data_IF_224127347564
#
_entry.id   IF_224127347564
#
_cell.length_a   1.000
_cell.length_b   1.000
_cell.length_c   1.000
_cell.angle_alpha   90.00
_cell.angle_beta   90.00
_cell.angle_gamma   90.00
#
_symmetry.space_group_name_H-M   'P 1'
#
loop_
_entity.id
_entity.type
_entity.pdbx_description
1 polymer ?
#
# COMPACT_ATOMS: atom_id res chain seq x y z
N UNK A 1 -6.99 12.72 6.93
CA UNK A 1 -7.95 12.28 6.59
C UNK A 1 -7.46 11.02 5.99
N UNK A 2 -6.77 11.55 5.16
CA UNK A 2 -5.85 10.46 4.38
C UNK A 2 -5.34 8.96 4.56
N UNK A 3 -4.70 9.45 6.07
CA UNK A 3 -3.99 8.36 6.50
C UNK A 3 -5.13 7.84 7.61
N UNK A 4 -4.91 6.51 7.54
CA UNK A 4 -5.79 5.45 8.45
C UNK A 4 -5.01 5.40 9.55
N UNK A 5 -5.25 6.26 10.92
CA UNK A 5 -4.75 6.22 11.61
C UNK A 5 -5.05 5.02 13.09
N UNK A 6 -6.24 4.12 12.58
CA UNK A 6 -6.94 3.13 13.18
C UNK A 6 -6.12 1.67 12.72
N UNK A 7 -6.06 1.41 11.71
CA UNK A 7 -5.64 -0.14 10.80
C UNK A 7 -4.01 0.27 10.01
N UNK A 8 -3.92 1.95 9.73
CA UNK A 8 -2.87 2.11 9.22
C UNK A 8 -2.92 1.99 7.42
N UNK A 9 -1.96 2.47 7.02
CA UNK A 9 -2.39 2.48 5.66
C UNK A 9 -2.90 4.27 4.81
N UNK A 10 -2.58 4.29 3.50
CA UNK A 10 -2.93 5.62 2.99
C UNK A 10 -4.19 5.16 2.34
N UNK A 11 -4.99 5.83 2.54
CA UNK A 11 -6.16 6.04 1.33
C UNK A 11 -5.91 7.07 0.25
N UNK A 12 -6.13 6.36 -1.12
CA UNK A 12 -5.48 7.08 -2.25
C UNK A 12 -6.00 7.87 -2.83
N UNK A 13 -6.73 9.04 -2.35
CA UNK A 13 -6.91 10.81 -2.60
C UNK A 13 -7.74 11.41 -1.74
N UNK A 14 -7.92 12.51 -1.47
CA UNK A 14 -8.69 13.28 -0.97
C UNK A 14 -9.91 13.86 -1.82
N UNK A 15 -11.21 13.99 -1.33
CA UNK A 15 -11.88 14.49 -2.24
C UNK A 15 -12.38 15.84 -1.88
N UNK A 16 -11.66 16.75 -0.54
CA UNK A 16 -11.72 17.75 -0.01
C UNK A 16 -10.14 18.33 -0.04
N UNK A 17 -10.65 19.89 -0.40
CA UNK A 17 -8.69 20.62 -0.47
C UNK A 17 -7.88 20.38 1.42
N UNK A 18 -8.71 19.84 1.89
CA UNK A 18 -7.78 20.36 3.35
C UNK A 18 -7.76 18.83 3.75
N UNK A 19 -7.41 17.71 2.87
CA UNK A 19 -7.27 16.40 3.24
C UNK A 19 -7.83 15.92 3.88
N UNK A 20 -8.84 15.69 4.34
CA UNK A 20 -9.78 15.54 5.74
C UNK A 20 -10.72 13.93 5.09
N UNK A 21 -11.35 14.12 4.35
CA UNK A 21 -12.58 13.52 3.47
C UNK A 21 -12.17 12.53 2.33
N UNK A 22 -11.41 11.19 2.79
CA UNK A 22 -10.66 10.71 2.08
C UNK A 22 -11.56 9.60 0.81
N UNK A 23 -11.46 9.16 -0.38
CA UNK A 23 -11.62 8.25 -0.75
C UNK A 23 -11.41 6.97 -0.30
N UNK A 24 -11.78 5.97 0.24
CA UNK A 24 -11.76 5.14 1.16
C UNK A 24 -10.80 3.99 0.30
N UNK A 25 -11.05 3.88 -0.82
CA UNK A 25 -9.75 2.78 -1.38
C UNK A 25 -8.60 2.84 -0.80
N UNK A 26 -7.61 1.61 -1.15
CA UNK A 26 -6.59 1.66 -0.77
C UNK A 26 -6.33 1.20 -1.92
N UNK A 27 -4.61 1.69 -2.70
CA UNK A 27 -4.10 1.08 -2.95
C UNK A 27 -2.67 0.53 -3.08
N UNK A 28 -2.10 -0.79 -3.80
CA UNK A 28 -1.28 -0.88 -3.12
C UNK A 28 -0.13 -0.04 -3.65
N UNK A 29 0.22 -0.09 -5.00
CA UNK A 29 1.09 1.35 -5.61
C UNK A 29 1.55 2.56 -4.48
N UNK A 30 -0.11 2.87 -4.25
CA UNK A 30 0.14 4.07 -4.14
C UNK A 30 0.84 3.83 -2.05
N UNK A 31 0.30 2.62 -1.57
CA UNK A 31 1.48 2.11 -0.24
C UNK A 31 2.66 2.28 -0.07
N UNK A 32 3.48 1.24 -1.78
CA UNK A 32 5.12 1.28 -1.67
C UNK A 32 5.63 2.73 -2.12
N UNK A 33 5.23 3.54 -2.69
CA UNK A 33 5.50 4.91 -3.41
C UNK A 33 5.55 5.71 -2.16
N UNK A 34 4.45 5.74 -1.53
CA UNK A 34 4.37 6.67 0.06
C UNK A 34 5.22 6.20 1.25
N UNK A 35 5.61 5.24 1.16
CA UNK A 35 6.68 4.28 2.46
C UNK A 35 8.09 4.57 1.63
N UNK A 36 8.39 4.02 0.29
CA UNK A 36 9.78 5.08 -0.02
C UNK A 36 9.81 6.29 0.30
N UNK A 37 8.96 6.95 0.45
CA UNK A 37 9.05 8.41 0.76
C UNK A 37 9.39 8.98 2.27
N UNK A 38 8.77 7.81 2.54
CA UNK A 38 8.90 8.12 3.98
C UNK A 38 10.20 7.65 4.64
N UNK A 39 10.65 6.24 3.87
CA UNK A 39 11.87 5.23 4.37
C UNK A 39 13.06 6.58 3.82
N UNK A 40 12.79 7.46 2.97
CA UNK A 40 13.75 8.42 2.13
C UNK A 40 14.22 9.35 3.16
N UNK A 41 12.76 9.70 3.38
CA UNK A 41 13.05 11.33 4.62
C UNK A 41 13.94 10.93 5.87
N UNK A 42 13.09 9.64 6.59
CA UNK A 42 14.05 8.96 7.78
C UNK A 42 15.47 8.98 7.32
N UNK A 43 16.05 8.74 6.39
CA UNK A 43 17.69 8.21 5.96
C UNK A 43 18.40 9.72 6.00
N UNK A 44 17.37 10.55 5.88
CA UNK A 44 17.92 12.02 4.87
C UNK A 44 17.87 13.09 6.48
N UNK A 45 17.08 12.45 7.25
CA UNK A 45 16.61 13.35 8.39
C UNK A 45 16.49 12.83 9.87
N UNK A 46 16.67 11.48 9.82
CA UNK A 46 16.42 10.61 10.80
C UNK A 46 15.58 10.85 12.32
N UNK A 47 14.24 11.78 11.71
CA UNK A 47 13.13 12.02 12.08
C UNK A 47 12.48 10.61 12.18
N UNK A 48 12.04 10.13 13.85
CA UNK A 48 11.75 8.87 13.93
C UNK A 48 10.05 8.73 13.56
N UNK A 49 9.52 10.45 13.44
CA UNK A 49 8.01 9.56 12.80
C UNK A 49 8.24 9.26 11.28
N UNK A 50 9.02 9.65 10.49
CA UNK A 50 9.20 9.67 9.08
C UNK A 50 9.18 7.47 9.10
N UNK A 51 10.29 7.34 10.14
CA UNK A 51 10.37 5.56 9.91
C UNK A 51 8.87 4.91 11.07
N UNK A 52 8.30 5.64 11.88
CA UNK A 52 7.24 5.20 12.50
C UNK A 52 5.87 4.66 11.50
N UNK A 53 6.06 5.85 10.47
CA UNK A 53 4.99 5.97 9.37
C UNK A 53 4.98 4.81 8.43
N UNK A 54 6.44 4.64 7.86
CA UNK A 54 6.81 3.83 7.11
C UNK A 54 6.41 2.51 7.67
N UNK A 55 6.98 2.01 8.38
CA UNK A 55 6.82 0.87 9.55
C UNK A 55 4.69 0.68 9.46
N UNK A 56 4.08 1.69 9.82
CA UNK A 56 2.79 1.62 10.07
C UNK A 56 2.02 1.01 8.61
N UNK A 57 2.61 1.51 7.68
CA UNK A 57 2.34 1.09 5.97
C UNK A 57 2.98 -0.20 5.90
N UNK A 58 3.86 -0.82 5.45
CA UNK A 58 4.23 -2.35 5.69
C UNK A 58 3.43 -3.12 6.91
N UNK A 59 2.91 -2.47 7.86
CA UNK A 59 2.25 -3.11 8.19
C UNK A 59 1.08 -3.53 8.19
N UNK A 60 0.33 -2.29 7.50
CA UNK A 60 -0.54 -2.59 7.16
C UNK A 60 -0.44 -3.92 5.56
N UNK A 61 0.48 -3.50 4.81
CA UNK A 61 0.61 -4.02 3.66
C UNK A 61 0.58 -5.77 4.19
N UNK A 62 1.00 -6.16 4.95
CA UNK A 62 2.08 -7.30 5.84
C UNK A 62 0.75 -8.02 6.19
N UNK A 63 0.19 -7.48 7.03
CA UNK A 63 -1.57 -8.13 7.37
C UNK A 63 -2.56 -8.44 6.38
N UNK A 64 -2.89 -7.53 5.88
CA UNK A 64 -4.01 -6.65 5.36
C UNK A 64 -4.08 -7.39 3.51
N UNK A 65 -2.83 -7.00 3.03
CA UNK A 65 -2.81 -6.67 1.34
C UNK A 65 -1.66 -8.30 1.13
N UNK A 66 -1.02 -8.65 1.80
CA UNK A 66 -0.13 -10.40 1.74
C UNK A 66 -1.17 -11.46 1.36
N UNK A 67 -1.07 -12.23 0.27
CA UNK A 67 -1.43 -13.06 0.17
C UNK A 67 -0.93 -14.39 0.81
N UNK A 68 -1.68 -15.17 0.87
CA UNK A 68 -1.10 -16.31 1.91
C UNK A 68 0.27 -17.59 1.34
N UNK A 69 0.11 -17.21 -0.66
CA UNK A 69 0.95 -17.68 -1.19
C UNK A 69 1.98 -16.55 -1.44
N UNK A 70 2.61 -15.96 -0.77
CA UNK A 70 3.69 -14.54 -0.83
C UNK A 70 3.34 -12.96 -1.36
N UNK A 71 2.67 -13.39 -2.68
CA UNK A 71 2.18 -12.19 -3.42
C UNK A 71 1.69 -10.96 -2.55
N UNK A 72 1.70 -9.64 -3.23
CA UNK A 72 0.39 -8.50 -2.65
C UNK A 72 -0.43 -8.60 -3.76
N UNK A 73 -1.67 -8.27 -2.96
CA UNK A 73 -3.23 -8.17 -3.59
C UNK A 73 -3.11 -6.24 -3.98
N UNK A 74 -4.07 -6.19 -4.86
CA UNK A 74 -3.84 -4.79 -5.73
C UNK A 74 -4.13 -3.60 -4.95
N UNK A 75 -5.71 -3.85 -4.44
CA UNK A 75 -6.22 -2.70 -3.69
C UNK A 75 -7.49 -3.40 -2.55
N UNK A 76 -7.87 -2.64 -1.73
CA UNK A 76 -8.88 -2.80 -0.66
C UNK A 76 -10.19 -1.60 -1.40
N UNK A 77 -11.38 -1.95 -1.66
CA UNK A 77 -12.15 -1.43 -1.86
C UNK A 77 -12.52 0.40 -1.24
N UNK A 78 -13.89 0.95 -1.76
CA UNK A 78 -13.92 1.92 -0.66
C UNK A 78 -15.21 1.77 0.13
N UNK A 79 -15.96 0.53 -0.64
CA UNK A 79 -16.81 0.48 -0.27
C UNK A 79 -17.34 -1.04 0.88
N UNK A 80 -17.92 -0.98 2.12
CA UNK A 80 -18.15 -1.84 2.65
C UNK A 80 -19.62 -1.76 3.28
N UNK A 81 -20.17 -3.17 2.51
CA UNK A 81 -21.84 -3.20 2.78
C UNK A 81 -22.75 -2.55 1.96
N UNK A 82 -21.82 -1.85 0.54
CA UNK A 82 -22.78 -1.06 -0.35
C UNK A 82 -22.76 0.46 0.39
N UNK A 83 -21.81 1.18 1.44
CA UNK A 83 -22.01 2.14 2.28
C UNK A 83 -20.18 2.86 1.59
N UNK A 84 -19.91 3.86 1.09
CA UNK A 84 -18.07 4.45 1.01
C UNK A 84 -18.09 4.70 2.66
N UNK A 85 -17.06 4.02 2.93
CA UNK A 85 -16.38 4.93 4.07
C UNK A 85 -16.77 3.86 5.76
N UNK A 86 -17.94 3.37 5.87
CA UNK A 86 -18.76 2.57 6.79
C UNK A 86 -17.80 1.92 7.73
N UNK A 87 -16.69 0.87 7.12
CA UNK A 87 -16.07 0.43 7.51
C UNK A 87 -14.93 1.46 8.56
N UNK A 88 -14.77 2.71 8.34
CA UNK A 88 -13.59 3.51 8.89
C UNK A 88 -14.29 4.36 9.55
N UNK A 89 -15.72 4.78 9.51
CA UNK A 89 -16.29 5.80 10.17
C UNK A 89 -16.62 5.38 11.31
N UNK A 90 -17.05 6.23 12.56
CA UNK A 90 -17.40 6.01 13.53
C UNK A 90 -18.23 7.45 14.57
N UNK A 91 -19.53 6.92 15.42
CA UNK A 91 -20.27 7.84 15.99
C UNK A 91 -19.16 7.77 17.66
N UNK A 92 -19.48 8.51 18.30
CA UNK A 92 -19.00 9.59 19.55
C UNK A 92 -19.32 7.82 20.29
N UNK A 93 -20.42 7.53 20.54
CA UNK A 93 -21.61 6.70 21.13
C UNK A 93 -20.57 5.27 20.61
N UNK A 94 -20.40 5.14 19.83
CA UNK A 94 -19.77 3.38 19.85
C UNK A 94 -18.27 3.94 20.11
N UNK A 95 -17.62 4.67 20.15
CA UNK A 95 -16.34 4.53 20.78
C UNK A 95 -16.22 4.96 22.52
N UNK A 96 -17.40 5.82 22.78
CA UNK A 96 -17.56 5.58 23.98
C UNK A 96 -17.67 4.36 24.48
N UNK A 97 -18.36 3.57 24.30
CA UNK A 97 -18.65 2.22 24.03
C UNK A 97 -17.58 1.17 24.17
N UNK A 98 -16.25 1.79 23.54
CA UNK A 98 -15.21 0.98 23.16
C UNK A 98 -13.95 1.06 24.51
N UNK A 99 -14.27 2.74 24.64
CA UNK A 99 -13.44 3.28 25.50
C UNK A 99 -13.37 3.07 27.14
N UNK A 100 -12.77 3.30 28.14
CA UNK A 100 -12.64 3.98 29.24
C UNK A 100 -13.00 5.26 29.49
N UNK A 101 -13.78 5.74 30.26
CA UNK A 101 -13.97 7.65 30.25
C UNK A 101 -12.65 8.34 29.66
N UNK A 102 -12.09 7.87 30.85
CA UNK A 102 -10.29 9.27 30.66
C UNK A 102 -10.06 8.61 28.91
N UNK A 103 -9.78 7.56 28.52
CA UNK A 103 -9.77 7.10 27.15
C UNK A 103 -10.27 7.87 26.02
N UNK A 104 -11.20 7.42 26.22
CA UNK A 104 -12.73 8.43 25.36
C UNK A 104 -12.55 9.70 25.21
N UNK A 105 -11.95 10.25 26.28
CA UNK A 105 -12.12 11.77 26.37
C UNK A 105 -10.58 12.25 25.85
N UNK A 106 -9.53 11.32 26.21
CA UNK A 106 -8.23 11.61 25.17
C UNK A 106 -7.88 11.33 23.57
N UNK A 107 -9.55 10.24 23.53
CA UNK A 107 -9.41 10.31 22.35
C UNK A 107 -9.83 11.32 21.53
N UNK A 108 -11.25 11.60 22.10
CA UNK A 108 -11.60 12.82 21.64
C UNK A 108 -10.95 13.97 21.41
N UNK A 109 -10.11 14.41 22.01
CA UNK A 109 -9.24 15.56 22.10
C UNK A 109 -7.79 15.28 21.10
N UNK A 110 -7.40 14.08 20.52
CA UNK A 110 -6.82 13.96 19.76
C UNK A 110 -7.01 13.66 18.28
N UNK A 111 -8.11 12.80 18.02
CA UNK A 111 -8.53 12.30 17.11
C UNK A 111 -9.54 13.59 16.56
N UNK A 112 -9.74 14.37 17.21
CA UNK A 112 -11.05 15.27 16.55
C UNK A 112 -12.48 15.48 16.67
N UNK A 113 -12.73 13.79 17.54
CA UNK A 113 -14.25 13.24 17.75
C UNK A 113 -15.19 14.31 17.89
N UNK A 114 -16.10 14.38 17.15
CA UNK A 114 -17.31 15.57 17.44
C UNK A 114 -18.91 14.50 17.80
N UNK A 115 -19.65 15.43 18.83
CA UNK A 115 -20.71 14.23 18.95
C UNK A 115 -21.89 14.81 17.76
N UNK A 116 -21.69 15.40 17.32
CA UNK A 116 -22.18 15.73 15.78
C UNK A 116 -21.85 14.96 14.73
N UNK A 117 -20.55 14.54 14.91
CA UNK A 117 -20.21 13.80 13.85
C UNK A 117 -19.30 15.10 13.50
N UNK A 118 -17.61 14.67 12.93
CA UNK A 118 -17.04 15.25 11.98
C UNK A 118 -16.72 15.35 10.59
N UNK A 119 -17.35 14.19 10.33
CA UNK A 119 -17.66 13.53 8.71
C UNK A 119 -18.53 14.43 7.83
N UNK A 120 -18.35 14.66 6.38
CA UNK A 120 -19.44 15.20 5.65
C UNK A 120 -19.63 14.37 4.73
N UNK A 121 -21.04 14.06 4.08
CA UNK A 121 -21.13 13.30 2.82
C UNK A 121 -20.49 13.74 1.76
N UNK A 122 -19.99 13.06 0.84
CA UNK A 122 -19.64 14.14 -0.35
C UNK A 122 -20.88 14.30 -0.74
N UNK A 123 -21.61 13.76 -1.20
CA UNK A 123 -22.86 13.54 -2.25
C UNK A 123 -23.92 14.92 -1.22
N UNK A 124 -24.18 14.66 -0.15
CA UNK A 124 -25.37 15.56 0.53
C UNK A 124 -24.67 16.95 0.88
N UNK A 125 -23.19 16.61 1.21
CA UNK A 125 -22.79 18.22 2.11
C UNK A 125 -23.11 18.03 3.42
N UNK A 126 -23.51 16.96 3.75
CA UNK A 126 -24.03 17.20 5.39
C UNK A 126 -23.16 16.57 6.48
N UNK A 127 -23.34 16.66 7.34
CA UNK A 127 -22.62 15.82 8.42
C UNK A 127 -23.67 14.90 8.91
N UNK A 128 -23.10 13.39 8.90
CA UNK A 128 -23.75 11.92 8.89
C UNK A 128 -23.95 11.74 10.45
N UNK A 129 -23.81 12.89 11.22
CA UNK A 129 -23.37 11.79 12.80
C UNK A 129 -22.13 10.95 13.23
N UNK A 130 -21.21 10.86 12.11
CA UNK A 130 -19.97 10.09 12.29
C UNK A 130 -18.97 10.39 12.28
N UNK A 131 -17.61 10.07 12.57
CA UNK A 131 -16.36 11.07 12.77
C UNK A 131 -15.27 9.69 11.76
N UNK A 132 -14.57 10.63 10.94
CA UNK A 132 -13.41 10.42 10.54
C UNK A 132 -12.59 10.56 11.69
N UNK A 133 -11.07 9.72 11.91
CA UNK A 133 -11.03 10.02 13.16
C UNK A 133 -9.41 10.65 12.05
N UNK A 134 -9.12 11.48 12.64
CA UNK A 134 -7.85 12.25 11.81
C UNK A 134 -6.95 13.06 13.28
N UNK A 135 -5.81 13.09 13.45
CA UNK A 135 -5.04 13.63 14.13
C UNK A 135 -5.12 15.50 14.12
N UNK A 136 -5.78 15.86 15.18
CA UNK A 136 -6.31 17.47 15.25
C UNK A 136 -4.75 18.51 15.67
N UNK A 137 -3.63 17.60 16.00
CA UNK A 137 -2.17 18.24 16.96
C UNK A 137 -1.25 16.85 16.78
N UNK A 138 -0.06 17.08 16.79
CA UNK A 138 0.97 16.70 16.41
C UNK A 138 0.52 15.65 18.20
N UNK A 139 1.10 14.69 18.54
CA UNK A 139 1.12 13.35 19.56
C UNK A 139 2.64 14.38 20.18
N UNK A 140 1.89 14.10 21.45
CA UNK A 140 3.05 14.62 22.36
C UNK A 140 3.86 13.01 22.81
N UNK A 141 4.96 13.00 23.25
CA UNK A 141 6.20 11.73 23.45
C UNK A 141 5.42 11.04 25.06
N UNK A 142 4.74 11.43 25.66
CA UNK A 142 4.52 10.94 26.87
C UNK A 142 2.32 11.01 26.91
N UNK A 143 2.29 10.80 25.51
CA UNK A 143 0.89 10.10 25.46
C UNK A 143 0.86 9.21 23.87
N UNK A 144 1.79 8.91 23.92
CA UNK A 144 1.95 7.92 22.27
C UNK A 144 1.86 6.38 22.89
N UNK A 145 2.03 6.23 23.76
CA UNK A 145 1.55 5.12 24.42
C UNK A 145 0.13 4.84 25.24
N UNK A 146 -0.25 5.98 25.57
CA UNK A 146 -1.72 5.88 26.25
C UNK A 146 -2.82 6.04 24.24
N UNK A 147 -2.35 6.24 23.31
CA UNK A 147 -2.65 6.66 22.34
C UNK A 147 -2.96 5.16 21.73
N UNK A 148 -1.62 4.82 21.83
CA UNK A 148 -1.50 3.40 20.70
C UNK A 148 -2.48 2.14 21.45
N UNK A 149 -2.76 2.05 22.77
CA UNK A 149 -3.57 1.29 23.56
C UNK A 149 -4.77 1.39 23.23
N UNK A 150 -5.42 2.77 23.05
CA UNK A 150 -6.85 3.41 22.76
C UNK A 150 -6.82 2.76 21.03
N UNK A 151 -5.94 3.12 20.56
CA UNK A 151 -6.19 2.48 19.24
C UNK A 151 -6.05 1.14 18.96
N UNK A 152 -5.40 0.51 19.40
CA UNK A 152 -5.64 -1.11 19.64
C UNK A 152 -7.29 -1.68 19.86
N UNK A 153 -7.77 -0.93 21.09
CA UNK A 153 -9.04 -1.51 21.69
C UNK A 153 -10.08 -0.99 20.25
N UNK A 154 -10.04 0.07 19.63
CA UNK A 154 -10.74 0.82 18.43
C UNK A 154 -10.79 -0.54 17.36
N UNK A 155 -9.13 -0.30 16.70
CA UNK A 155 -9.12 -1.42 15.77
C UNK A 155 -9.58 -3.04 16.06
N UNK A 156 -9.62 -3.53 17.06
CA UNK A 156 -9.84 -4.56 17.65
C UNK A 156 -11.47 -4.83 17.35
N UNK A 157 -12.02 -3.71 17.73
CA UNK A 157 -13.70 -3.48 17.56
C UNK A 157 -14.04 -3.56 15.86
N UNK A 158 -12.94 -2.24 15.06
CA UNK A 158 -13.05 -2.29 13.42
C UNK A 158 -13.22 -3.86 12.87
N UNK A 159 -12.17 -4.93 13.37
CA UNK A 159 -11.68 -5.94 12.93
C UNK A 159 -13.26 -6.96 12.73
N UNK A 160 -14.22 -6.94 13.47
CA UNK A 160 -14.86 -7.52 13.90
C UNK A 160 -16.27 -6.75 12.60
N UNK A 161 -16.29 -5.66 12.47
CA UNK A 161 -17.16 -5.47 10.97
C UNK A 161 -16.57 -6.05 9.48
N UNK A 162 -17.47 -5.83 8.95
CA UNK A 162 -17.67 -6.24 7.14
C UNK A 162 -16.20 -5.45 6.69
N UNK A 163 -15.25 -5.86 6.00
CA UNK A 163 -14.04 -5.46 5.24
C UNK A 163 -14.85 -5.15 4.39
N UNK A 164 -14.15 -3.51 4.17
CA UNK A 164 -14.36 -3.71 2.36
C UNK A 164 -13.84 -4.83 1.71
N UNK A 165 -14.22 -5.03 0.49
CA UNK A 165 -13.60 -5.76 -0.52
C UNK A 165 -12.46 -5.69 -1.03
N UNK A 166 -11.48 -6.99 -0.83
CA UNK A 166 -10.23 -6.67 -1.17
C UNK A 166 -10.33 -7.02 -2.83
N UNK A 167 -9.43 -6.22 -3.69
CA UNK A 167 -9.28 -6.78 -5.34
C UNK A 167 -7.65 -7.34 -5.15
N UNK A 168 -7.96 -9.09 -5.12
CA UNK A 168 -7.22 -9.95 -4.64
C UNK A 168 -6.13 -10.31 -6.37
N UNK A 169 -6.12 -9.75 -7.48
CA UNK A 169 -5.33 -9.69 -8.74
C UNK A 169 -4.06 -9.32 -7.71
N UNK A 170 -3.14 -10.26 -8.16
CA UNK A 170 -1.62 -9.84 -7.97
C UNK A 170 -1.17 -9.00 -9.52
N UNK A 171 -0.57 -8.28 -9.22
CA UNK A 171 0.27 -7.58 -10.44
C UNK A 171 1.42 -7.27 -10.08
N UNK A 172 2.03 -7.15 -11.54
CA UNK A 172 3.62 -7.79 -11.50
C UNK A 172 4.66 -6.45 -10.98
N UNK A 173 3.89 -5.35 -11.52
CA UNK A 173 4.78 -4.04 -11.42
C UNK A 173 4.55 -3.35 -10.20
N UNK A 174 2.87 -3.61 -9.21
CA UNK A 174 2.90 -3.10 -8.11
C UNK A 174 3.43 -3.79 -7.15
N UNK A 175 3.60 -5.69 -7.61
CA UNK A 175 4.59 -6.31 -6.81
C UNK A 175 5.56 -5.94 -6.58
N UNK A 176 6.38 -5.62 -7.63
CA UNK A 176 7.96 -4.89 -7.74
C UNK A 176 7.91 -3.53 -6.83
N UNK A 177 6.99 -2.53 -7.09
CA UNK A 177 7.47 -1.80 -6.35
C UNK A 177 7.34 -1.75 -4.80
N UNK A 178 6.56 -2.35 -4.35
CA UNK A 178 6.18 -2.68 -2.89
C UNK A 178 7.15 -4.07 -2.53
N UNK A 179 7.88 -4.52 -3.14
CA UNK A 179 9.04 -4.98 -3.06
C UNK A 179 10.49 -4.74 -2.68
N UNK A 180 10.31 -3.45 -3.73
CA UNK A 180 11.35 -2.42 -3.54
C UNK A 180 11.20 -1.51 -2.18
N UNK A 181 10.32 -1.24 -2.22
CA UNK A 181 9.67 -0.30 -0.93
C UNK A 181 10.02 -1.54 0.62
N UNK A 182 9.55 -2.52 0.98
CA UNK A 182 10.27 -3.41 1.52
C UNK A 182 11.73 -3.42 2.17
N UNK A 183 12.14 -3.73 0.73
CA UNK A 183 13.63 -4.25 0.79
C UNK A 183 14.56 -2.79 1.26
N UNK A 184 13.98 -1.29 0.84
CA UNK A 184 14.78 0.08 1.19
C UNK A 184 13.96 -0.11 2.67
N UNK A 185 12.80 -0.17 3.07
CA UNK A 185 12.77 -0.49 4.37
C UNK A 185 13.50 -1.13 5.68
N UNK A 186 13.89 -3.07 5.00
CA UNK A 186 14.31 -3.80 5.32
C UNK A 186 16.13 -2.89 5.98
N UNK A 187 16.87 -2.15 4.82
CA UNK A 187 18.13 -1.67 4.89
C UNK A 187 18.19 -0.40 6.12
N UNK A 188 16.89 0.00 5.40
CA UNK A 188 17.09 1.49 6.26
C UNK A 188 16.71 1.68 7.97
N UNK A 189 16.07 0.45 8.02
CA UNK A 189 15.35 0.16 9.63
C UNK A 189 16.32 -1.08 10.14
N UNK A 190 17.06 -1.65 9.56
CA UNK A 190 17.81 -3.14 10.09
C UNK A 190 16.58 -4.28 10.19
N UNK A 191 15.60 -4.32 9.67
CA UNK A 191 14.29 -4.83 10.16
C UNK A 191 14.46 -6.19 9.22
N UNK A 192 14.82 -7.16 9.38
CA UNK A 192 15.09 -8.46 8.52
C UNK A 192 13.74 -9.30 8.16
N UNK A 193 12.60 -9.09 8.86
CA UNK A 193 11.74 -9.08 8.40
C UNK A 193 10.83 -8.67 7.33
N UNK A 194 11.41 -7.80 6.91
CA UNK A 194 10.68 -6.76 5.63
C UNK A 194 11.30 -7.55 4.13
N UNK A 195 12.66 -7.97 4.99
CA UNK A 195 13.49 -8.62 3.57
C UNK A 195 13.00 -10.08 3.48
N UNK A 196 12.37 -10.62 4.56
CA UNK A 196 11.35 -12.03 3.96
C UNK A 196 10.77 -12.13 3.27
N UNK A 197 9.64 -10.71 4.04
CA UNK A 197 8.62 -10.85 3.01
C UNK A 197 9.09 -10.16 1.93
N UNK A 198 9.89 -9.42 0.70
CA UNK A 198 9.87 -8.94 -0.22
C UNK A 198 10.66 -10.40 -0.56
N UNK A 199 11.71 -11.29 -0.17
CA UNK A 199 12.06 -12.74 -1.06
C UNK A 199 10.99 -13.48 -1.20
N UNK A 200 9.74 -13.75 -0.18
CA UNK A 200 8.37 -14.71 -0.83
C UNK A 200 7.99 -13.65 -1.69
N UNK A 201 7.70 -12.30 -2.17
CA UNK A 201 7.24 -11.51 -3.02
C UNK A 201 7.70 -12.08 -4.51
N UNK A 202 8.87 -11.68 -4.39
CA UNK A 202 9.93 -12.31 -5.80
C UNK A 202 9.55 -13.73 -6.21
N UNK A 203 9.38 -14.85 -4.63
CA UNK A 203 9.63 -16.20 -5.18
C UNK A 203 7.99 -16.24 -5.71
N UNK A 204 7.35 -15.58 -5.51
CA UNK A 204 5.77 -15.74 -5.78
C UNK A 204 5.69 -15.33 -7.14
N UNK A 205 6.28 -13.79 -7.68
CA UNK A 205 6.21 -13.20 -8.91
C UNK A 205 6.65 -14.55 -10.00
N UNK A 206 8.14 -15.04 -9.51
CA UNK A 206 9.31 -16.00 -10.56
C UNK A 206 8.84 -17.39 -10.67
N UNK A 207 7.47 -18.03 -9.87
CA UNK A 207 6.83 -19.06 -9.85
C UNK A 207 5.66 -19.05 -10.28
N UNK A 208 4.65 -18.22 -10.40
CA UNK A 208 3.18 -17.73 -11.18
C UNK A 208 3.41 -16.85 -12.20
N UNK A 209 4.31 -15.92 -12.58
CA UNK A 209 4.01 -14.58 -13.44
C UNK A 209 5.35 -14.60 -14.53
N UNK A 210 6.32 -15.58 -14.29
CA UNK A 210 7.40 -15.60 -14.98
C UNK A 210 7.04 -17.07 -15.81
N UNK A 211 7.57 -16.29 -17.50
CA UNK A 211 7.33 -17.05 -18.63
C UNK A 211 8.50 -18.15 -18.71
N UNK A 212 8.25 -19.41 -19.47
CA UNK A 212 8.90 -20.18 -19.65
C UNK A 212 10.23 -19.72 -20.93
N UNK A 213 9.74 -18.82 -21.73
CA UNK A 213 10.51 -17.82 -22.48
C UNK A 213 11.35 -17.05 -21.85
N UNK A 214 11.49 -16.77 -20.74
CA UNK A 214 11.87 -15.80 -19.81
C UNK A 214 11.39 -14.43 -19.87
N UNK A 215 9.94 -14.22 -20.35
CA UNK A 215 8.98 -13.03 -19.99
C UNK A 215 8.49 -12.99 -18.86
N UNK A 216 7.84 -11.65 -18.54
CA UNK A 216 6.44 -11.89 -17.40
C UNK A 216 4.97 -11.20 -17.99
N UNK A 217 4.19 -12.05 -17.32
CA UNK A 217 2.64 -11.59 -17.12
C UNK A 217 2.50 -10.55 -16.21
N UNK A 218 1.39 -9.81 -16.22
CA UNK A 218 1.34 -9.01 -15.79
C UNK A 218 0.17 -9.15 -14.29
N UNK A 219 -0.86 -9.81 -14.95
CA UNK A 219 -1.40 -10.88 -13.58
C UNK A 219 -1.76 -11.71 -13.62
N UNK A 220 -2.38 -11.97 -11.65
CA UNK A 220 -2.74 -13.22 -11.30
C UNK A 220 -3.94 -13.45 -10.69
N UNK A 221 -4.88 -13.60 -10.94
CA UNK A 221 -6.34 -13.93 -10.39
C UNK A 221 -6.43 -15.41 -9.87
N UNK A 222 -6.86 -16.23 -8.95
CA UNK A 222 -7.53 -17.36 -8.74
C UNK A 222 -6.53 -18.41 -9.71
N UNK A 223 -5.09 -18.41 -9.70
CA UNK A 223 -4.76 -19.90 -9.73
C UNK A 223 -3.82 -19.23 -11.54
N UNK A 224 -4.52 -18.27 -11.79
CA UNK A 224 -4.86 -18.25 -12.97
C UNK A 224 -3.62 -16.84 -13.70
N UNK A 225 -2.98 -16.89 -14.19
CA UNK A 225 -1.62 -16.15 -15.14
C UNK A 225 -2.10 -15.60 -16.11
N UNK A 226 -2.03 -14.19 -16.59
CA UNK A 226 -2.60 -13.59 -17.76
C UNK A 226 -2.22 -12.41 -18.39
N UNK A 227 -2.01 -12.17 -19.11
CA UNK A 227 -1.98 -10.81 -19.83
C UNK A 227 -0.56 -10.49 -20.24
N UNK A 228 0.05 -10.57 -20.83
CA UNK A 228 1.20 -10.45 -20.86
C UNK A 228 2.11 -8.69 -20.97
N UNK A 229 2.97 -8.78 -19.83
CA UNK A 229 4.07 -7.97 -19.11
C UNK A 229 3.47 -6.93 -19.82
N UNK A 230 3.43 -5.96 -19.49
CA UNK A 230 3.94 -4.18 -19.83
C UNK A 230 5.01 -3.68 -19.49
N UNK A 231 5.52 -2.29 -19.88
CA UNK A 231 6.74 -2.15 -19.52
C UNK A 231 7.15 -1.57 -18.19
N UNK A 232 5.71 -1.40 -17.61
CA UNK A 232 6.00 -1.13 -15.89
C UNK A 232 6.74 -2.54 -15.21
N UNK A 233 5.47 -3.57 -15.95
CA UNK A 233 6.23 -5.24 -14.59
C UNK A 233 7.26 -5.28 -14.93
N UNK A 234 8.31 -5.16 -16.11
CA UNK A 234 9.61 -5.14 -16.28
C UNK A 234 10.54 -4.10 -15.26
N UNK A 235 10.07 -3.03 -16.01
CA UNK A 235 11.06 -1.76 -14.65
C UNK A 235 10.71 -1.85 -13.49
N UNK A 236 9.73 -2.44 -12.92
CA UNK A 236 9.41 -2.53 -11.19
C UNK A 236 9.86 -3.60 -10.96
N UNK A 237 9.82 -4.68 -11.46
CA UNK A 237 10.34 -5.62 -10.83
C UNK A 237 11.65 -5.78 -11.17
N UNK A 238 12.66 -5.42 -11.54
CA UNK A 238 14.04 -5.22 -11.91
C UNK A 238 14.46 -4.13 -10.98
N UNK A 239 13.75 -3.29 -10.55
CA UNK A 239 14.24 -2.49 -9.67
C UNK A 239 14.69 -3.13 -8.14
N UNK A 240 13.34 -3.75 -8.03
CA UNK A 240 13.09 -5.16 -7.21
C UNK A 240 14.26 -5.78 -6.86
N UNK A 241 14.21 -6.35 -7.86
CA UNK A 241 15.68 -7.14 -8.00
C UNK A 241 17.28 -6.87 -7.77
N UNK A 242 17.66 -5.84 -7.98
CA UNK A 242 18.09 -4.79 -7.44
C UNK A 242 18.23 -4.39 -6.32
N UNK A 243 17.51 -4.11 -5.53
CA UNK A 243 17.63 -3.61 -4.31
C UNK A 243 17.89 -4.78 -3.70
N UNK A 244 17.08 -6.01 -3.97
CA UNK A 244 17.77 -7.20 -3.38
C UNK A 244 18.83 -7.51 -3.88
N UNK A 245 19.70 -7.54 -4.42
CA UNK A 245 20.64 -7.78 -4.40
C UNK A 245 21.88 -7.20 -4.01
N UNK A 246 21.71 -5.83 -3.24
CA UNK A 246 22.55 -4.77 -3.02
C UNK A 246 22.08 -4.93 -1.26
N UNK A 247 20.97 -5.63 -0.77
CA UNK A 247 20.53 -5.88 -0.08
C UNK A 247 21.13 -7.33 1.07
N UNK A 248 21.61 -8.12 0.21
CA UNK A 248 22.20 -9.65 0.25
C UNK A 248 22.92 -10.16 -0.38
N UNK A 249 23.25 -9.49 -1.11
CA UNK A 249 24.48 -9.61 -2.71
C UNK A 249 24.42 -11.07 -2.95
N UNK A 250 22.83 -11.91 -2.89
CA UNK A 250 22.74 -13.37 -3.69
C UNK A 250 22.53 -13.01 -5.12
N UNK A 251 23.94 -13.08 -6.13
CA UNK A 251 24.02 -13.00 -7.54
C UNK A 251 22.46 -13.82 -8.20
N UNK A 252 22.09 -14.30 -7.73
CA UNK A 252 20.59 -14.76 -8.55
C UNK A 252 19.52 -13.56 -8.50
N UNK A 253 19.46 -12.70 -7.93
CA UNK A 253 18.43 -11.61 -7.86
C UNK A 253 19.25 -10.70 -9.15
N UNK A 254 20.07 -10.29 -9.29
CA UNK A 254 20.79 -9.62 -10.78
C UNK A 254 21.09 -10.25 -11.81
N UNK A 255 21.20 -11.54 -11.81
CA UNK A 255 21.12 -12.35 -12.96
C UNK A 255 19.73 -12.26 -13.57
N UNK A 256 18.84 -12.58 -12.96
CA UNK A 256 17.46 -12.43 -12.83
C UNK A 256 17.21 -10.65 -13.76
N UNK A 257 17.52 -10.20 -13.03
CA UNK A 257 17.85 -8.34 -13.69
C UNK A 257 18.28 -8.18 -14.86
N UNK A 258 19.08 -8.88 -14.86
CA UNK A 258 19.72 -8.94 -16.71
C UNK A 258 18.94 -9.72 -17.62
N UNK A 259 18.41 -10.74 -16.94
CA UNK A 259 17.65 -11.21 -18.11
C UNK A 259 16.22 -10.46 -18.60
N UNK A 260 15.77 -10.32 -17.35
CA UNK A 260 14.19 -9.26 -17.70
C UNK A 260 14.82 -8.06 -18.31
N UNK A 261 15.95 -7.37 -18.24
CA UNK A 261 16.23 -6.10 -18.99
C UNK A 261 16.33 -6.45 -20.25
N UNK A 262 17.17 -7.57 -20.92
CA UNK A 262 16.87 -7.49 -21.89
C UNK A 262 15.98 -8.57 -22.61
N UNK A 263 15.40 -8.71 -21.99
CA UNK A 263 13.39 -8.69 -22.54
C UNK A 263 13.37 -7.85 -22.55
N UNK A 264 12.84 -6.84 -21.67
CA UNK A 264 12.87 -6.08 -21.57
C UNK A 264 13.11 -4.61 -22.80
N UNK A 265 14.41 -4.73 -23.41
CA UNK A 265 14.93 -3.90 -24.72
C UNK A 265 14.11 -4.88 -25.54
N UNK A 266 14.29 -6.14 -25.59
CA UNK A 266 13.82 -6.78 -27.05
C UNK A 266 12.26 -6.48 -27.26
N UNK A 267 11.43 -6.49 -26.06
CA UNK A 267 10.13 -6.21 -26.21
C UNK A 267 9.47 -4.72 -26.16
N UNK A 268 10.19 -3.87 -26.29
CA UNK A 268 9.40 -2.44 -25.42
C UNK A 268 10.31 -1.13 -26.20
N UNK A 269 11.79 -1.55 -26.54
CA UNK A 269 12.71 -0.80 -26.96
C UNK A 269 11.96 0.03 -28.62
N UNK A 270 11.75 1.25 -29.03
CA UNK A 270 12.04 1.57 -30.36
C UNK A 270 12.77 2.07 -30.96
N UNK A 271 13.75 1.20 -32.12
CA UNK A 271 15.14 1.15 -32.37
C UNK A 271 14.99 2.53 -33.20
N UNK A 272 13.40 2.87 -34.28
CA UNK A 272 13.71 4.30 -34.74
C UNK A 272 13.80 5.72 -34.44
N UNK A 273 13.42 5.39 -33.35
CA UNK A 273 13.14 6.83 -32.66
C UNK A 273 13.63 6.76 -31.24
N UNK A 274 13.92 5.54 -30.87
CA UNK A 274 14.24 5.87 -29.61
C UNK A 274 12.95 5.81 -28.16
N UNK A 275 13.32 5.44 -26.78
CA UNK A 275 12.68 5.12 -25.61
C UNK A 275 11.76 3.87 -25.85
N UNK A 276 11.02 3.52 -25.20
CA UNK A 276 9.88 2.26 -24.66
C UNK A 276 9.12 2.81 -25.20
N UNK A 277 8.63 1.39 -25.95
CA UNK A 277 6.78 1.72 -25.79
C UNK A 277 6.09 0.93 -24.36
N UNK A 278 5.04 1.83 -23.38
CA UNK A 278 4.20 0.63 -22.80
C UNK A 278 3.80 -0.89 -23.01
N UNK A 279 3.53 -1.31 -24.04
CA UNK A 279 3.07 -2.39 -24.62
C UNK A 279 3.83 -3.35 -25.33
N UNK A 280 4.32 -4.71 -25.30
CA UNK A 280 5.38 -5.22 -26.08
C UNK A 280 4.67 -5.43 -27.44
N UNK A 281 5.58 -5.50 -28.17
CA UNK A 281 5.44 -5.69 -29.64
C UNK A 281 4.94 -6.89 -30.35
N UNK A 282 4.34 -7.74 -29.35
CA UNK A 282 3.82 -9.11 -29.54
C UNK A 282 2.88 -8.88 -28.73
N UNK A 283 1.65 -7.83 -28.27
CA UNK A 283 0.99 -7.68 -27.64
C UNK A 283 -0.32 -7.51 -28.69
N UNK A 284 -1.65 -8.15 -28.44
CA UNK A 284 -3.04 -7.31 -29.28
C UNK A 284 -2.69 -6.11 -29.84
N UNK A 285 -2.69 -6.39 -31.37
CA UNK A 285 -2.73 -5.13 -32.07
C UNK A 285 -3.74 -3.74 -31.92
N UNK A 286 -2.53 -2.90 -31.42
CA UNK A 286 -3.13 -1.52 -31.01
C UNK A 286 -3.12 -0.30 -31.82
N UNK A 287 -4.22 0.10 -32.51
CA UNK A 287 -3.94 1.12 -33.19
C UNK A 287 -3.19 2.34 -33.43
N UNK A 288 -2.65 2.56 -31.26
CA UNK A 288 -1.59 3.42 -30.77
C UNK A 288 -0.61 2.82 -29.94
N UNK A 289 0.26 2.67 -30.23
CA UNK A 289 1.47 2.11 -29.12
C UNK A 289 2.02 3.19 -28.41
N UNK A 290 1.66 3.49 -27.08
CA UNK A 290 1.97 4.47 -26.17
C UNK A 290 3.39 4.28 -25.95
N UNK A 291 4.16 5.64 -25.92
CA UNK A 291 5.49 5.77 -24.99
C UNK A 291 5.64 6.44 -24.09
#
# INVERSE_FOLDING_TARGET
GIYDHIGFGFHRYSTDSSWLVPHFEKMLYDQALIAIAYVEAYQATKNPEYKKTAQEIFTYVIRDMTSPEGGFYSAEDADSEGEEGKFYLWSGKELENILEKDEYALATSVYNIEESGNYLDQTSGRKTGKNILHLKQLLEKNTQDKISRIRLKIFNKREKRIHPHKDDKILTDWNGLMIAALVKGAVAFQDDNYLNVAKKGVEFILSNLYTSNGGLLHRYKDGTSEILGYLTDYSFLIWALIELYEATFEVFYLKTAINLHQKQIEKFWDENIGGFYFTATNSEELLIRQK
#
